data_IF_389337236628
#
_entry.id   IF_389337236628
#
_cell.length_a   1.000
_cell.length_b   1.000
_cell.length_c   1.000
_cell.angle_alpha   90.00
_cell.angle_beta   90.00
_cell.angle_gamma   90.00
#
_symmetry.space_group_name_H-M   'P 1'
#
loop_
_entity.id
_entity.type
_entity.pdbx_description
1 polymer ?
2 polymer ?
3 non-polymer ?
4 water ?
#
# COMPACT_ATOMS: atom_id res chain seq x y z
N UNK A 7 -8.54 -20.96 17.68
CA UNK A 7 -8.93 -20.40 19.01
C UNK A 7 -8.59 -18.91 19.08
N UNK A 8 -7.42 -18.61 19.62
CA UNK A 8 -6.93 -17.24 19.77
C UNK A 8 -6.12 -16.80 18.56
N UNK A 9 -5.84 -15.51 18.51
CA UNK A 9 -5.07 -14.89 17.43
C UNK A 9 -3.61 -14.78 17.85
N UNK A 10 -2.67 -15.16 16.97
CA UNK A 10 -1.24 -15.09 17.27
C UNK A 10 -0.86 -13.68 17.73
N UNK A 11 -0.02 -13.56 18.77
CA UNK A 11 0.43 -12.28 19.34
C UNK A 11 0.91 -11.22 18.37
N UNK A 12 1.76 -11.59 17.41
CA UNK A 12 2.26 -10.61 16.45
C UNK A 12 1.13 -10.03 15.59
N UNK A 13 0.22 -10.87 15.15
CA UNK A 13 -0.90 -10.42 14.34
C UNK A 13 -1.80 -9.52 15.17
N UNK A 14 -1.96 -9.85 16.44
CA UNK A 14 -2.77 -9.04 17.33
C UNK A 14 -2.08 -7.70 17.52
N UNK A 15 -0.76 -7.73 17.62
CA UNK A 15 0.01 -6.49 17.77
C UNK A 15 -0.20 -5.64 16.52
N UNK A 16 -0.19 -6.29 15.35
CA UNK A 16 -0.40 -5.60 14.08
C UNK A 16 -1.77 -4.89 14.03
N UNK A 17 -2.80 -5.57 14.53
CA UNK A 17 -4.15 -5.01 14.59
C UNK A 17 -4.16 -3.74 15.45
N UNK A 18 -3.46 -3.76 16.58
CA UNK A 18 -3.45 -2.62 17.49
C UNK A 18 -2.68 -1.40 17.01
N UNK A 19 -1.77 -1.58 16.05
CA UNK A 19 -1.01 -0.44 15.56
C UNK A 19 -1.59 0.08 14.25
N UNK A 20 -2.72 -0.49 13.84
CA UNK A 20 -3.39 -0.03 12.63
C UNK A 20 -3.77 1.43 12.84
N UNK A 21 -3.52 2.27 11.83
CA UNK A 21 -3.85 3.69 11.94
C UNK A 21 -5.35 3.89 12.09
N UNK A 22 -5.75 4.88 12.88
CA UNK A 22 -7.16 5.17 13.05
C UNK A 22 -7.66 5.99 11.86
N UNK A 23 -8.98 6.08 11.73
CA UNK A 23 -9.62 6.83 10.65
C UNK A 23 -9.03 8.20 10.34
N UNK A 24 -8.79 8.45 9.05
CA UNK A 24 -8.27 9.72 8.60
C UNK A 24 -9.25 10.30 7.58
N UNK A 25 -9.83 11.44 7.92
CA UNK A 25 -10.79 12.11 7.04
C UNK A 25 -10.06 12.95 6.01
N UNK A 26 -10.68 13.10 4.84
CA UNK A 26 -10.09 13.88 3.76
C UNK A 26 -10.34 15.38 3.93
N UNK A 27 -11.36 15.72 4.71
CA UNK A 27 -11.71 17.12 4.93
C UNK A 27 -12.50 17.57 3.72
N UNK A 28 -13.32 16.66 3.21
CA UNK A 28 -14.14 16.87 2.03
C UNK A 28 -15.61 17.13 2.38
N UNK A 29 -16.19 18.11 1.70
CA UNK A 29 -17.59 18.47 1.91
C UNK A 29 -18.44 17.74 0.89
N UNK A 30 -19.31 16.86 1.38
CA UNK A 30 -20.19 16.07 0.52
C UNK A 30 -21.54 16.75 0.32
N UNK A 31 -21.81 17.80 1.11
CA UNK A 31 -23.06 18.54 1.03
C UNK A 31 -23.01 19.57 -0.11
N UNK A 32 -22.14 19.32 -1.09
CA UNK A 32 -21.98 20.18 -2.25
C UNK A 32 -21.29 19.44 -3.38
N UNK A 33 -21.77 19.64 -4.63
CA UNK A 33 -21.21 18.99 -5.82
C UNK A 33 -19.72 19.28 -6.04
N UNK A 34 -19.01 18.26 -6.48
CA UNK A 34 -17.57 18.35 -6.73
C UNK A 34 -17.22 18.85 -8.11
N UNK A 35 -16.05 19.46 -8.19
CA UNK A 35 -15.49 19.95 -9.43
C UNK A 35 -14.18 19.18 -9.60
N UNK A 36 -13.59 19.22 -10.79
CA UNK A 36 -12.34 18.51 -11.02
C UNK A 36 -11.24 19.05 -10.10
N UNK A 37 -11.32 20.34 -9.80
CA UNK A 37 -10.36 21.02 -8.94
C UNK A 37 -10.43 20.54 -7.49
N UNK A 38 -11.63 20.61 -6.90
CA UNK A 38 -11.83 20.21 -5.51
C UNK A 38 -11.56 18.74 -5.21
N UNK A 39 -11.92 17.86 -6.15
CA UNK A 39 -11.72 16.42 -5.97
C UNK A 39 -10.22 16.11 -5.89
N UNK A 40 -9.46 16.64 -6.85
CA UNK A 40 -8.02 16.42 -6.87
C UNK A 40 -7.34 17.05 -5.66
N UNK A 41 -7.89 18.16 -5.18
CA UNK A 41 -7.36 18.85 -4.00
C UNK A 41 -7.61 17.99 -2.76
N UNK A 42 -8.79 17.38 -2.70
CA UNK A 42 -9.15 16.51 -1.58
C UNK A 42 -8.23 15.29 -1.49
N UNK A 43 -7.90 14.71 -2.65
CA UNK A 43 -7.03 13.54 -2.71
C UNK A 43 -5.60 13.84 -2.31
N UNK A 44 -5.08 14.98 -2.72
CA UNK A 44 -3.72 15.37 -2.36
C UNK A 44 -3.61 15.61 -0.86
N UNK A 45 -4.64 16.24 -0.28
CA UNK A 45 -4.67 16.50 1.16
C UNK A 45 -4.71 15.19 1.93
N UNK A 46 -5.46 14.22 1.39
CA UNK A 46 -5.59 12.93 2.02
C UNK A 46 -4.27 12.17 1.92
N UNK A 47 -3.63 12.27 0.76
CA UNK A 47 -2.36 11.60 0.53
C UNK A 47 -1.28 12.08 1.49
N UNK A 48 -1.22 13.39 1.73
CA UNK A 48 -0.24 13.98 2.64
C UNK A 48 -0.46 13.46 4.05
N UNK A 49 -1.72 13.41 4.48
CA UNK A 49 -2.07 12.92 5.81
C UNK A 49 -1.76 11.43 5.95
N UNK A 50 -2.06 10.66 4.90
CA UNK A 50 -1.81 9.23 4.91
C UNK A 50 -0.33 8.87 4.93
N UNK A 51 0.50 9.77 4.37
CA UNK A 51 1.94 9.55 4.34
C UNK A 51 2.51 9.61 5.75
N UNK A 52 2.09 10.61 6.52
CA UNK A 52 2.55 10.76 7.89
C UNK A 52 2.12 9.55 8.70
N UNK A 53 0.96 9.00 8.35
CA UNK A 53 0.44 7.83 9.04
C UNK A 53 1.28 6.57 8.73
N UNK A 54 1.76 6.47 7.49
CA UNK A 54 2.58 5.34 7.06
C UNK A 54 3.89 5.36 7.87
N UNK A 55 4.48 6.55 7.98
CA UNK A 55 5.72 6.71 8.73
C UNK A 55 5.52 6.35 10.20
N UNK A 56 4.44 6.85 10.81
CA UNK A 56 4.12 6.59 12.20
C UNK A 56 3.86 5.10 12.45
N UNK A 57 3.21 4.46 11.50
CA UNK A 57 2.89 3.03 11.58
C UNK A 57 4.18 2.18 11.51
N UNK A 58 5.07 2.54 10.60
CA UNK A 58 6.34 1.83 10.41
C UNK A 58 7.24 1.79 11.65
N UNK A 59 7.24 2.87 12.43
CA UNK A 59 8.06 2.94 13.65
C UNK A 59 7.58 2.04 14.78
N UNK A 60 6.33 1.57 14.68
CA UNK A 60 5.73 0.71 15.70
C UNK A 60 5.84 -0.75 15.26
N UNK A 61 6.41 -0.94 14.07
CA UNK A 61 6.56 -2.25 13.48
C UNK A 61 7.79 -2.99 14.00
N UNK A 62 7.59 -4.12 14.69
CA UNK A 62 8.73 -4.90 15.22
C UNK A 62 9.75 -5.21 14.13
N UNK A 63 11.00 -4.84 14.39
CA UNK A 63 12.07 -5.07 13.43
C UNK A 63 12.48 -3.85 12.63
N UNK A 64 11.53 -2.95 12.36
CA UNK A 64 11.82 -1.76 11.57
C UNK A 64 12.87 -0.80 12.15
N UNK A 65 12.81 -0.57 13.46
CA UNK A 65 13.76 0.34 14.10
C UNK A 65 15.20 -0.19 14.19
N UNK A 66 15.37 -1.49 14.00
CA UNK A 66 16.69 -2.11 14.03
C UNK A 66 17.48 -1.69 12.80
N UNK A 67 16.78 -1.33 11.73
CA UNK A 67 17.41 -0.94 10.49
C UNK A 67 17.99 0.47 10.52
N UNK A 68 19.06 0.65 9.74
CA UNK A 68 19.74 1.93 9.62
C UNK A 68 18.72 2.97 9.14
N UNK A 69 18.81 4.19 9.65
CA UNK A 69 17.90 5.28 9.29
C UNK A 69 17.75 5.44 7.77
N UNK A 70 18.83 5.19 7.04
CA UNK A 70 18.83 5.28 5.58
C UNK A 70 18.02 4.17 4.92
N UNK A 71 17.98 3.01 5.56
CA UNK A 71 17.22 1.88 5.03
C UNK A 71 15.74 2.18 5.29
N UNK A 72 15.44 2.73 6.46
CA UNK A 72 14.08 3.08 6.84
C UNK A 72 13.48 4.07 5.84
N UNK A 73 14.27 5.06 5.44
CA UNK A 73 13.81 6.08 4.49
C UNK A 73 13.55 5.46 3.13
N UNK A 74 14.52 4.69 2.66
CA UNK A 74 14.44 4.01 1.36
C UNK A 74 13.19 3.14 1.23
N UNK A 75 12.96 2.27 2.22
CA UNK A 75 11.81 1.37 2.20
C UNK A 75 10.49 2.12 2.11
N UNK A 76 10.37 3.23 2.83
CA UNK A 76 9.15 4.02 2.78
C UNK A 76 9.02 4.70 1.40
N UNK A 77 10.13 5.16 0.83
CA UNK A 77 10.10 5.79 -0.48
C UNK A 77 9.61 4.80 -1.54
N UNK A 78 10.08 3.55 -1.44
CA UNK A 78 9.69 2.50 -2.37
C UNK A 78 8.39 1.76 -1.98
N UNK A 79 7.67 2.23 -0.98
CA UNK A 79 6.44 1.53 -0.55
C UNK A 79 5.19 2.34 -0.32
N UNK A 80 5.32 3.64 -0.07
CA UNK A 80 4.13 4.46 0.22
C UNK A 80 2.96 4.33 -0.74
N UNK A 81 3.23 4.21 -2.05
CA UNK A 81 2.15 4.08 -3.05
C UNK A 81 1.43 2.76 -2.89
N UNK A 82 2.20 1.68 -2.79
CA UNK A 82 1.64 0.34 -2.62
C UNK A 82 0.79 0.26 -1.36
N UNK A 83 1.33 0.74 -0.25
CA UNK A 83 0.63 0.72 1.03
C UNK A 83 -0.68 1.51 0.97
N UNK A 84 -0.67 2.67 0.32
CA UNK A 84 -1.87 3.49 0.21
C UNK A 84 -2.98 2.86 -0.64
N UNK A 85 -2.60 2.25 -1.77
CA UNK A 85 -3.60 1.61 -2.61
C UNK A 85 -4.08 0.26 -2.04
N UNK A 86 -3.26 -0.37 -1.20
CA UNK A 86 -3.62 -1.64 -0.56
C UNK A 86 -4.61 -1.32 0.57
N UNK A 87 -4.37 -0.21 1.26
CA UNK A 87 -5.24 0.20 2.35
C UNK A 87 -6.61 0.59 1.80
N UNK A 88 -6.60 1.27 0.64
CA UNK A 88 -7.83 1.68 -0.03
C UNK A 88 -8.59 0.40 -0.40
N UNK A 89 -7.85 -0.60 -0.86
CA UNK A 89 -8.48 -1.86 -1.24
C UNK A 89 -9.20 -2.51 -0.08
N UNK A 90 -8.58 -2.50 1.10
CA UNK A 90 -9.18 -3.10 2.29
C UNK A 90 -10.44 -2.37 2.74
N UNK A 91 -10.36 -1.05 2.84
CA UNK A 91 -11.51 -0.24 3.26
C UNK A 91 -12.71 -0.40 2.31
N UNK A 92 -12.43 -0.39 1.00
CA UNK A 92 -13.47 -0.55 0.00
C UNK A 92 -14.12 -1.93 0.14
N UNK A 93 -13.30 -2.93 0.44
CA UNK A 93 -13.73 -4.30 0.62
C UNK A 93 -14.60 -4.46 1.87
N UNK A 94 -14.13 -3.96 3.01
CA UNK A 94 -14.87 -4.08 4.27
C UNK A 94 -16.10 -3.20 4.45
N UNK A 95 -16.03 -1.95 4.02
CA UNK A 95 -17.14 -1.04 4.19
C UNK A 95 -18.24 -1.06 3.14
N UNK A 96 -17.89 -1.31 1.88
CA UNK A 96 -18.90 -1.31 0.82
C UNK A 96 -18.85 -2.53 -0.11
N UNK A 97 -18.39 -3.65 0.42
CA UNK A 97 -18.29 -4.90 -0.34
C UNK A 97 -17.50 -4.77 -1.65
N UNK A 98 -16.57 -3.82 -1.69
CA UNK A 98 -15.77 -3.60 -2.88
C UNK A 98 -16.53 -3.04 -4.08
N UNK A 99 -17.72 -2.48 -3.86
CA UNK A 99 -18.53 -1.95 -4.93
C UNK A 99 -18.18 -0.50 -5.31
N UNK A 100 -17.41 0.16 -4.46
CA UNK A 100 -16.99 1.53 -4.68
C UNK A 100 -15.68 1.83 -3.95
N UNK A 101 -15.01 2.91 -4.36
CA UNK A 101 -13.74 3.28 -3.73
C UNK A 101 -13.92 4.11 -2.47
N UNK A 102 -13.60 3.50 -1.35
CA UNK A 102 -13.70 4.12 -0.03
C UNK A 102 -12.37 4.77 0.33
N UNK A 103 -12.10 5.98 -0.18
CA UNK A 103 -10.86 6.68 0.13
C UNK A 103 -10.84 7.10 1.59
N UNK A 104 -11.98 7.56 2.09
CA UNK A 104 -12.15 7.99 3.47
C UNK A 104 -13.65 8.06 3.72
N UNK A 105 -14.08 8.15 5.00
CA UNK A 105 -15.51 8.22 5.33
C UNK A 105 -16.23 9.38 4.65
N UNK A 106 -15.51 10.47 4.42
CA UNK A 106 -16.07 11.64 3.78
C UNK A 106 -15.66 11.76 2.31
N UNK A 107 -15.17 10.67 1.74
CA UNK A 107 -14.74 10.67 0.35
C UNK A 107 -14.85 9.26 -0.26
N UNK A 108 -16.07 8.91 -0.64
CA UNK A 108 -16.36 7.62 -1.24
C UNK A 108 -16.83 7.85 -2.67
N UNK A 109 -16.13 7.24 -3.63
CA UNK A 109 -16.43 7.37 -5.04
C UNK A 109 -17.17 6.15 -5.58
N UNK A 110 -18.45 6.29 -5.91
CA UNK A 110 -19.20 5.17 -6.48
C UNK A 110 -18.91 5.04 -7.97
N UNK A 111 -19.43 4.01 -8.60
CA UNK A 111 -19.19 3.75 -10.02
C UNK A 111 -19.54 4.92 -10.96
N UNK A 112 -20.73 5.49 -10.80
CA UNK A 112 -21.17 6.60 -11.64
C UNK A 112 -20.26 7.83 -11.51
N UNK A 113 -19.72 8.05 -10.32
CA UNK A 113 -18.85 9.19 -10.08
C UNK A 113 -17.45 8.99 -10.69
N UNK A 114 -16.97 7.74 -10.69
CA UNK A 114 -15.67 7.40 -11.26
C UNK A 114 -15.68 7.70 -12.77
N UNK A 115 -16.80 7.36 -13.41
CA UNK A 115 -16.97 7.57 -14.84
C UNK A 115 -17.00 9.04 -15.24
N UNK A 116 -17.71 9.85 -14.45
CA UNK A 116 -17.82 11.29 -14.71
C UNK A 116 -16.51 12.03 -14.47
N UNK A 117 -15.61 11.40 -13.71
CA UNK A 117 -14.32 12.03 -13.42
C UNK A 117 -13.37 11.94 -14.61
N UNK A 118 -12.29 12.71 -14.53
CA UNK A 118 -11.28 12.74 -15.58
C UNK A 118 -10.18 11.69 -15.38
N UNK A 119 -10.47 10.66 -14.59
CA UNK A 119 -9.52 9.60 -14.31
C UNK A 119 -10.20 8.26 -14.03
N UNK A 120 -11.18 7.93 -14.87
CA UNK A 120 -11.92 6.68 -14.73
C UNK A 120 -10.97 5.49 -14.94
N UNK A 121 -9.99 5.67 -15.82
CA UNK A 121 -9.02 4.63 -16.12
C UNK A 121 -8.22 4.27 -14.87
N UNK A 122 -7.77 5.30 -14.15
CA UNK A 122 -7.03 5.10 -12.90
C UNK A 122 -7.93 4.39 -11.89
N UNK A 123 -9.19 4.84 -11.79
CA UNK A 123 -10.17 4.24 -10.86
C UNK A 123 -10.31 2.74 -11.08
N UNK A 124 -10.44 2.34 -12.36
CA UNK A 124 -10.56 0.93 -12.72
C UNK A 124 -9.32 0.14 -12.32
N UNK A 125 -8.15 0.75 -12.49
CA UNK A 125 -6.91 0.09 -12.11
C UNK A 125 -6.92 -0.18 -10.60
N UNK A 126 -7.15 0.86 -9.81
CA UNK A 126 -7.17 0.72 -8.35
C UNK A 126 -8.27 -0.20 -7.86
N UNK A 127 -9.40 -0.20 -8.57
CA UNK A 127 -10.56 -1.01 -8.23
C UNK A 127 -10.29 -2.52 -8.35
N UNK A 128 -9.18 -2.88 -8.99
CA UNK A 128 -8.78 -4.28 -9.16
C UNK A 128 -8.52 -5.00 -7.84
N UNK A 129 -7.92 -4.29 -6.89
CA UNK A 129 -7.59 -4.85 -5.57
C UNK A 129 -8.79 -5.27 -4.72
N UNK A 130 -9.77 -4.38 -4.50
CA UNK A 130 -10.95 -4.72 -3.69
C UNK A 130 -11.66 -5.93 -4.31
N UNK A 131 -11.72 -5.94 -5.64
CA UNK A 131 -12.35 -7.04 -6.35
C UNK A 131 -11.65 -8.36 -6.07
N UNK A 132 -10.32 -8.33 -6.00
CA UNK A 132 -9.54 -9.52 -5.69
C UNK A 132 -9.78 -9.94 -4.24
N UNK A 133 -9.91 -8.97 -3.33
CA UNK A 133 -10.17 -9.28 -1.92
C UNK A 133 -11.51 -10.00 -1.79
N UNK A 134 -12.50 -9.56 -2.57
CA UNK A 134 -13.81 -10.18 -2.56
C UNK A 134 -13.73 -11.63 -3.05
N UNK A 135 -13.09 -11.85 -4.21
CA UNK A 135 -12.97 -13.21 -4.76
C UNK A 135 -12.21 -14.17 -3.85
N UNK A 136 -11.11 -13.69 -3.26
CA UNK A 136 -10.32 -14.53 -2.36
C UNK A 136 -10.85 -14.58 -0.94
N UNK A 137 -11.75 -13.65 -0.61
CA UNK A 137 -12.32 -13.55 0.74
C UNK A 137 -11.19 -13.44 1.76
N UNK A 138 -10.29 -12.48 1.52
CA UNK A 138 -9.16 -12.25 2.40
C UNK A 138 -9.55 -11.90 3.84
N UNK A 139 -8.85 -12.48 4.80
CA UNK A 139 -9.12 -12.23 6.21
C UNK A 139 -8.35 -11.01 6.71
N UNK A 140 -8.74 -10.47 7.86
CA UNK A 140 -8.05 -9.30 8.43
C UNK A 140 -6.61 -9.67 8.81
N UNK A 141 -6.45 -10.87 9.37
CA UNK A 141 -5.15 -11.37 9.77
C UNK A 141 -4.20 -11.52 8.58
N UNK A 142 -4.74 -11.98 7.44
CA UNK A 142 -3.95 -12.14 6.22
C UNK A 142 -3.56 -10.78 5.66
N UNK A 143 -4.53 -9.87 5.62
CA UNK A 143 -4.30 -8.51 5.13
C UNK A 143 -3.17 -7.81 5.90
N UNK A 144 -3.20 -7.91 7.22
CA UNK A 144 -2.18 -7.29 8.06
C UNK A 144 -0.76 -7.77 7.78
N UNK A 145 -0.59 -9.08 7.59
CA UNK A 145 0.73 -9.65 7.30
C UNK A 145 1.19 -9.30 5.88
N UNK A 146 0.25 -9.31 4.93
CA UNK A 146 0.54 -8.97 3.54
C UNK A 146 1.00 -7.53 3.44
N UNK A 147 0.37 -6.65 4.22
CA UNK A 147 0.71 -5.24 4.21
C UNK A 147 2.15 -4.98 4.63
N UNK A 148 2.62 -5.66 5.67
CA UNK A 148 3.99 -5.51 6.14
C UNK A 148 4.93 -5.97 5.03
N UNK A 149 4.58 -7.08 4.37
CA UNK A 149 5.39 -7.63 3.30
C UNK A 149 5.57 -6.66 2.12
N UNK A 150 4.60 -5.76 1.93
CA UNK A 150 4.69 -4.77 0.86
C UNK A 150 5.77 -3.75 1.18
N UNK A 151 5.91 -3.43 2.47
CA UNK A 151 6.91 -2.47 2.91
C UNK A 151 8.30 -3.07 2.71
N UNK A 152 8.37 -4.41 2.66
CA UNK A 152 9.63 -5.12 2.52
C UNK A 152 9.75 -5.87 1.19
N UNK A 153 9.16 -5.33 0.12
CA UNK A 153 9.17 -6.02 -1.18
C UNK A 153 10.12 -5.47 -2.24
N UNK A 154 10.73 -4.33 -1.95
CA UNK A 154 11.65 -3.70 -2.89
C UNK A 154 12.83 -3.07 -2.16
N UNK A 155 14.03 -3.37 -2.65
CA UNK A 155 15.27 -2.82 -2.10
C UNK A 155 16.13 -2.31 -3.26
N UNK A 156 17.12 -1.46 -2.96
CA UNK A 156 17.95 -0.96 -4.06
C UNK A 156 18.84 -2.07 -4.62
N UNK A 157 19.32 -1.85 -5.84
CA UNK A 157 20.18 -2.82 -6.54
C UNK A 157 21.40 -3.22 -5.72
N UNK A 158 21.98 -2.27 -5.00
CA UNK A 158 23.15 -2.52 -4.17
C UNK A 158 22.76 -3.21 -2.86
N UNK A 159 21.50 -3.06 -2.46
CA UNK A 159 21.03 -3.66 -1.23
C UNK A 159 21.00 -2.64 -0.09
N UNK A 160 20.62 -3.09 1.09
CA UNK A 160 20.55 -2.24 2.28
C UNK A 160 21.78 -2.33 3.17
N UNK A 161 21.91 -1.37 4.08
CA UNK A 161 23.02 -1.34 5.03
C UNK A 161 22.86 -2.45 6.06
N UNK A 162 21.62 -2.63 6.52
CA UNK A 162 21.31 -3.68 7.48
C UNK A 162 20.64 -4.84 6.72
N UNK A 163 21.31 -5.29 5.66
CA UNK A 163 20.80 -6.36 4.80
C UNK A 163 20.38 -7.62 5.54
N UNK A 164 21.22 -8.11 6.44
CA UNK A 164 20.91 -9.33 7.20
C UNK A 164 19.71 -9.14 8.12
N UNK A 165 19.65 -8.00 8.80
CA UNK A 165 18.54 -7.68 9.69
C UNK A 165 17.24 -7.60 8.87
N UNK A 166 17.33 -7.06 7.66
CA UNK A 166 16.19 -6.93 6.77
C UNK A 166 15.66 -8.29 6.29
N UNK A 167 16.57 -9.16 5.84
CA UNK A 167 16.19 -10.47 5.36
C UNK A 167 15.51 -11.28 6.45
N UNK A 168 15.99 -11.13 7.68
CA UNK A 168 15.42 -11.86 8.82
C UNK A 168 13.99 -11.37 9.10
N UNK A 169 13.82 -10.04 9.06
CA UNK A 169 12.51 -9.42 9.29
C UNK A 169 11.53 -9.89 8.21
N UNK A 170 11.98 -9.87 6.96
CA UNK A 170 11.13 -10.31 5.86
C UNK A 170 10.69 -11.76 6.07
N UNK A 171 11.64 -12.60 6.48
CA UNK A 171 11.35 -14.00 6.72
C UNK A 171 10.34 -14.23 7.87
N UNK A 172 10.39 -13.37 8.89
CA UNK A 172 9.47 -13.50 10.03
C UNK A 172 8.03 -13.21 9.62
N UNK A 173 7.85 -12.16 8.82
CA UNK A 173 6.49 -11.83 8.38
C UNK A 173 5.93 -12.81 7.37
N UNK A 174 6.82 -13.54 6.68
CA UNK A 174 6.41 -14.56 5.73
C UNK A 174 5.82 -15.70 6.57
N UNK A 175 6.49 -16.02 7.68
CA UNK A 175 6.02 -17.05 8.60
C UNK A 175 4.71 -16.65 9.26
N UNK A 176 4.57 -15.36 9.56
CA UNK A 176 3.35 -14.88 10.18
C UNK A 176 2.18 -15.02 9.22
N UNK A 177 2.39 -14.68 7.94
CA UNK A 177 1.34 -14.80 6.92
C UNK A 177 0.88 -16.26 6.86
N UNK A 178 1.84 -17.19 6.96
CA UNK A 178 1.53 -18.62 6.94
C UNK A 178 0.67 -18.98 8.15
N UNK A 179 0.93 -18.34 9.29
CA UNK A 179 0.15 -18.58 10.50
C UNK A 179 -1.26 -18.01 10.31
N UNK A 180 -1.35 -16.84 9.67
CA UNK A 180 -2.62 -16.20 9.41
C UNK A 180 -3.48 -17.11 8.54
N UNK A 181 -2.85 -17.67 7.50
CA UNK A 181 -3.53 -18.58 6.59
C UNK A 181 -4.01 -19.82 7.33
N UNK A 182 -3.16 -20.35 8.21
CA UNK A 182 -3.50 -21.53 8.98
C UNK A 182 -4.71 -21.41 9.89
N UNK A 183 -5.10 -20.17 10.21
CA UNK A 183 -6.25 -19.92 11.07
C UNK A 183 -7.55 -20.44 10.46
N UNK A 184 -7.62 -20.49 9.13
CA UNK A 184 -8.81 -20.96 8.45
C UNK A 184 -8.53 -22.13 7.53
N UNK A 185 -7.40 -22.08 6.81
CA UNK A 185 -7.04 -23.17 5.91
C UNK A 185 -6.43 -24.34 6.68
N UNK A 186 -7.26 -25.34 6.96
CA UNK A 186 -6.82 -26.54 7.68
C UNK A 186 -6.33 -27.58 6.67
N UNK A 187 -5.05 -27.90 6.73
CA UNK A 187 -4.47 -28.86 5.81
C UNK A 187 -3.30 -28.24 5.07
N UNK A 188 -2.27 -29.03 4.84
CA UNK A 188 -1.07 -28.56 4.15
C UNK A 188 -1.26 -28.22 2.66
N UNK A 189 -2.17 -28.93 1.98
CA UNK A 189 -2.45 -28.69 0.56
C UNK A 189 -3.25 -27.39 0.38
N UNK A 190 -4.30 -27.21 1.17
CA UNK A 190 -5.11 -25.99 1.12
C UNK A 190 -4.30 -24.74 1.53
N UNK A 191 -3.48 -24.88 2.58
CA UNK A 191 -2.63 -23.80 3.07
C UNK A 191 -1.62 -23.38 2.01
N UNK A 192 -1.00 -24.38 1.39
CA UNK A 192 -0.01 -24.16 0.36
C UNK A 192 -0.65 -23.45 -0.84
N UNK A 193 -1.88 -23.84 -1.17
CA UNK A 193 -2.62 -23.24 -2.26
C UNK A 193 -2.99 -21.78 -1.96
N UNK A 194 -3.30 -21.51 -0.69
CA UNK A 194 -3.66 -20.15 -0.25
C UNK A 194 -2.45 -19.22 -0.33
N UNK A 195 -1.31 -19.71 0.17
CA UNK A 195 -0.05 -18.97 0.17
C UNK A 195 0.34 -18.56 -1.26
N UNK A 196 0.15 -19.47 -2.21
CA UNK A 196 0.46 -19.18 -3.61
C UNK A 196 -0.44 -18.06 -4.15
N UNK A 197 -1.72 -18.12 -3.82
CA UNK A 197 -2.69 -17.11 -4.27
C UNK A 197 -2.38 -15.72 -3.71
N UNK A 198 -2.14 -15.64 -2.40
CA UNK A 198 -1.86 -14.37 -1.74
C UNK A 198 -0.52 -13.74 -2.18
N UNK A 199 0.50 -14.57 -2.31
CA UNK A 199 1.81 -14.07 -2.72
C UNK A 199 1.83 -13.69 -4.20
N UNK A 200 1.01 -14.38 -4.99
CA UNK A 200 0.93 -14.07 -6.42
C UNK A 200 0.33 -12.65 -6.49
N UNK A 201 -0.66 -12.40 -5.66
CA UNK A 201 -1.32 -11.09 -5.58
C UNK A 201 -0.28 -10.02 -5.20
N UNK A 202 0.57 -10.33 -4.22
CA UNK A 202 1.62 -9.40 -3.79
C UNK A 202 2.60 -9.09 -4.92
N UNK A 203 2.95 -10.13 -5.68
CA UNK A 203 3.88 -9.98 -6.80
C UNK A 203 3.30 -9.07 -7.88
N UNK A 204 2.02 -9.25 -8.17
CA UNK A 204 1.34 -8.45 -9.18
C UNK A 204 1.30 -6.97 -8.84
N UNK A 205 1.36 -6.64 -7.56
CA UNK A 205 1.34 -5.24 -7.13
C UNK A 205 2.57 -4.46 -7.57
N UNK A 206 3.67 -5.16 -7.85
CA UNK A 206 4.89 -4.50 -8.33
C UNK A 206 4.57 -3.83 -9.66
N UNK A 207 3.82 -4.51 -10.52
CA UNK A 207 3.44 -3.99 -11.84
C UNK A 207 2.38 -2.90 -11.71
N UNK A 208 1.30 -3.19 -10.98
CA UNK A 208 0.21 -2.24 -10.80
C UNK A 208 0.65 -0.88 -10.26
N UNK A 209 1.58 -0.89 -9.31
CA UNK A 209 2.08 0.35 -8.71
C UNK A 209 2.90 1.23 -9.68
N UNK A 210 3.54 0.60 -10.67
CA UNK A 210 4.28 1.40 -11.64
C UNK A 210 3.28 2.25 -12.43
N UNK A 211 2.11 1.66 -12.70
CA UNK A 211 1.03 2.33 -13.42
C UNK A 211 0.59 3.56 -12.65
N UNK A 212 0.38 3.41 -11.34
CA UNK A 212 -0.03 4.52 -10.48
C UNK A 212 1.00 5.65 -10.48
N UNK A 213 2.28 5.29 -10.50
CA UNK A 213 3.34 6.29 -10.50
C UNK A 213 3.36 7.08 -11.82
N UNK A 214 3.01 6.41 -12.92
CA UNK A 214 2.96 7.04 -14.23
C UNK A 214 1.80 8.05 -14.26
N UNK A 215 0.65 7.63 -13.73
CA UNK A 215 -0.53 8.50 -13.67
C UNK A 215 -0.20 9.76 -12.90
N UNK A 216 0.47 9.57 -11.77
CA UNK A 216 0.87 10.66 -10.91
C UNK A 216 1.80 11.61 -11.67
N UNK A 217 2.77 11.04 -12.38
CA UNK A 217 3.72 11.83 -13.16
C UNK A 217 3.01 12.56 -14.32
N UNK A 218 2.06 11.89 -14.96
CA UNK A 218 1.34 12.49 -16.08
C UNK A 218 0.35 13.55 -15.62
N UNK A 219 -0.21 13.39 -14.43
CA UNK A 219 -1.16 14.35 -13.89
C UNK A 219 -0.42 15.63 -13.49
N UNK A 220 0.84 15.46 -13.09
CA UNK A 220 1.67 16.60 -12.70
C UNK A 220 1.92 17.45 -13.94
N UNK A 221 2.42 16.79 -14.99
CA UNK A 221 2.70 17.44 -16.26
C UNK A 221 1.49 18.24 -16.75
N UNK A 222 0.30 17.64 -16.63
CA UNK A 222 -0.93 18.28 -17.06
C UNK A 222 -1.35 19.47 -16.21
N UNK A 223 -0.90 19.53 -14.97
CA UNK A 223 -1.25 20.64 -14.09
C UNK A 223 -0.26 21.80 -14.27
N UNK A 224 0.83 21.55 -14.98
CA UNK A 224 1.85 22.55 -15.23
C UNK A 224 2.09 22.80 -16.71
N UNK A 234 12.50 21.03 -17.71
CA UNK A 234 11.39 20.11 -17.46
C UNK A 234 11.88 18.69 -17.19
N UNK A 235 13.04 18.37 -17.76
CA UNK A 235 13.65 17.05 -17.63
C UNK A 235 13.96 16.63 -16.19
N UNK A 236 13.99 17.59 -15.27
CA UNK A 236 14.26 17.30 -13.87
C UNK A 236 13.11 16.50 -13.27
N UNK A 237 11.89 16.92 -13.59
CA UNK A 237 10.68 16.26 -13.11
C UNK A 237 10.58 14.83 -13.61
N UNK A 238 10.88 14.64 -14.90
CA UNK A 238 10.83 13.32 -15.52
C UNK A 238 11.81 12.37 -14.86
N UNK A 239 13.09 12.74 -14.88
CA UNK A 239 14.16 11.95 -14.30
C UNK A 239 13.95 11.53 -12.85
N UNK A 240 13.30 12.39 -12.07
CA UNK A 240 13.03 12.12 -10.66
C UNK A 240 12.10 10.93 -10.45
N UNK A 241 11.00 10.90 -11.21
CA UNK A 241 10.02 9.82 -11.11
C UNK A 241 10.33 8.55 -11.91
N UNK A 242 11.16 8.66 -12.95
CA UNK A 242 11.52 7.52 -13.80
C UNK A 242 11.83 6.21 -13.08
N UNK A 243 12.65 6.25 -12.02
CA UNK A 243 12.99 5.03 -11.27
C UNK A 243 11.78 4.29 -10.66
N UNK A 244 10.65 4.99 -10.57
CA UNK A 244 9.43 4.40 -10.00
C UNK A 244 8.44 3.88 -11.04
N UNK A 245 8.76 4.07 -12.32
CA UNK A 245 7.89 3.61 -13.40
C UNK A 245 8.62 2.61 -14.30
N UNK A 246 9.95 2.77 -14.37
CA UNK A 246 10.80 1.92 -15.21
C UNK A 246 11.36 0.67 -14.53
N UNK A 247 11.50 -0.40 -15.31
CA UNK A 247 12.06 -1.65 -14.81
C UNK A 247 13.59 -1.57 -14.77
N UNK A 248 14.22 -2.51 -14.09
CA UNK A 248 15.67 -2.55 -13.98
C UNK A 248 16.30 -1.42 -13.19
N UNK A 249 15.48 -0.63 -12.50
CA UNK A 249 15.98 0.50 -11.71
C UNK A 249 16.24 0.11 -10.26
N UNK A 250 15.35 -0.74 -9.71
CA UNK A 250 15.45 -1.21 -8.35
C UNK A 250 15.36 -2.75 -8.35
N UNK A 251 15.48 -3.35 -7.18
CA UNK A 251 15.39 -4.80 -7.09
C UNK A 251 14.10 -5.23 -6.39
N UNK A 252 13.17 -5.83 -7.14
CA UNK A 252 11.91 -6.29 -6.55
C UNK A 252 12.15 -7.67 -5.95
N UNK A 253 11.44 -7.99 -4.88
CA UNK A 253 11.58 -9.30 -4.24
C UNK A 253 10.33 -10.12 -4.55
N UNK A 254 10.46 -11.02 -5.52
CA UNK A 254 9.34 -11.85 -5.96
C UNK A 254 9.27 -13.23 -5.31
N UNK A 255 8.04 -13.71 -5.13
CA UNK A 255 7.80 -15.04 -4.57
C UNK A 255 7.73 -16.07 -5.70
N UNK A 256 7.40 -15.61 -6.91
CA UNK A 256 7.26 -16.49 -8.08
C UNK A 256 7.97 -15.90 -9.30
N UNK B 4 9.98 16.75 -2.60
CA UNK B 4 10.46 17.01 -1.21
C UNK B 4 9.96 15.97 -0.22
N UNK B 5 9.61 14.80 -0.74
CA UNK B 5 9.11 13.70 0.09
C UNK B 5 10.19 13.11 0.99
N UNK B 6 11.38 12.90 0.45
CA UNK B 6 12.50 12.34 1.20
C UNK B 6 12.73 13.15 2.47
N UNK B 7 12.71 14.47 2.34
CA UNK B 7 12.92 15.37 3.46
C UNK B 7 11.80 15.17 4.48
N UNK B 8 10.57 15.13 4.01
CA UNK B 8 9.40 14.95 4.87
C UNK B 8 9.41 13.60 5.58
N UNK B 9 9.82 12.56 4.85
CA UNK B 9 9.90 11.21 5.42
C UNK B 9 10.97 11.17 6.51
N UNK B 10 12.09 11.85 6.26
CA UNK B 10 13.19 11.90 7.22
C UNK B 10 12.80 12.65 8.49
N UNK B 11 12.20 13.83 8.35
CA UNK B 11 11.78 14.60 9.52
C UNK B 11 10.74 13.83 10.34
N UNK B 12 9.84 13.14 9.66
CA UNK B 12 8.80 12.37 10.30
C UNK B 12 9.38 11.20 11.11
N UNK B 13 10.43 10.56 10.57
CA UNK B 13 11.07 9.43 11.25
C UNK B 13 11.80 9.85 12.54
N UNK B 14 12.10 11.13 12.67
CA UNK B 14 12.81 11.65 13.84
C UNK B 14 11.92 12.49 14.75
X LIG C 1 -4.63 9.19 -1.71
X LIG C 1 -5.54 8.53 -0.69
X LIG C 1 -5.68 6.93 -0.78
X LIG C 1 -5.01 6.27 -1.79
X LIG C 1 -4.24 6.92 -2.77
X LIG C 1 -3.58 6.00 -3.80
X LIG C 1 -3.54 6.61 -5.20
X LIG C 1 -3.14 8.07 -5.26
X LIG C 1 -3.62 9.01 -4.08
X LIG C 1 -4.16 8.38 -2.87
X LIG C 1 -3.46 10.58 -4.25
X LIG C 1 -3.24 11.04 -5.60
X LIG C 1 -2.48 10.18 -6.64
X LIG C 1 -3.02 8.79 -6.63
X LIG C 1 -2.49 8.13 -7.90
X LIG C 1 -2.35 9.31 -8.87
X LIG C 1 -2.74 10.59 -8.08
X LIG C 1 -0.99 10.28 -6.33
X LIG C 1 -2.21 11.94 -8.67
X LIG C 1 -2.74 13.29 -8.23
X LIG C 1 -6.37 6.33 0.12
X LIG C 1 -1.36 11.98 -9.51
X LIG C 1 -2.21 11.09 -3.40
X LIG C 1 -1.35 10.19 -2.78
X LIG C 1 -0.21 10.62 -2.11
X LIG C 1 0.08 11.98 -2.05
X LIG C 1 -0.76 12.90 -2.66
X LIG C 1 -1.90 12.45 -3.34
X LIG C 1 1.19 12.41 -1.35
X LIG C 1 2.13 11.56 -0.85
X LIG C 1 1.42 13.72 -1.10
X LIG C 1 -6.42 11.39 -9.77
X LIG C 1 -4.90 11.36 -9.63
X LIG C 1 -4.24 11.69 -10.63
X LIG C 1 -4.22 10.90 -8.41
#
# INVERSE_FOLDING_TARGET
GSGQDIQLIPPLINLLMSIEPDVIYAGHDNTKPDTSSSLLTSLNQLGERQLLSVVKWSKSLPGFRNLHIDDQITLIQYSWMSLMVFGLGWRSYKHVSGQMLYFAPDLILNEQRMKESSFYSLCLTMWQIPQEFVKLQVSQEEFLCMKVLLLLNTIPLEGLRSQTQFEEMRSSYIRELIKAIGLRQKGVVSSSQRFYQLTKLLDNLHDLVKQLHLYCLNTFIQSRALSVEFPEMMSEVIAAQLPKILAGMVKPLLFHKK
TNMGLEAIIRKALMGKY
2S0 C1 C2 C3 C4 C5 C6 C7 C8 C9 C10 C11 C12 C13 C14 C15 C16 C17 C18 C20 C21 O3 O20 C32 C33 C34 C35 C36 C37 N38 C39 C40 C31 C30 O30 O17
#
